data_IF_780113641473
#
_entry.id   IF_780113641473
#
_cell.length_a   1.000
_cell.length_b   1.000
_cell.length_c   1.000
_cell.angle_alpha   90.00
_cell.angle_beta   90.00
_cell.angle_gamma   90.00
#
_symmetry.space_group_name_H-M   'P 1'
#
loop_
_entity.id
_entity.type
_entity.pdbx_description
1 polymer ?
#
# COMPACT_ATOMS: atom_id res chain seq x y z
N UNK A 1 36.67 43.39 16.28
CA UNK A 1 36.24 43.40 17.91
C UNK A 1 34.71 44.12 17.49
N UNK A 2 33.59 43.85 18.47
CA UNK A 2 33.07 42.75 18.68
C UNK A 2 31.65 42.95 18.43
N UNK A 3 30.98 41.67 17.52
CA UNK A 3 30.52 40.11 17.97
C UNK A 3 30.17 40.20 19.15
N UNK A 4 28.86 39.66 18.70
CA UNK A 4 27.46 38.82 19.95
C UNK A 4 26.39 40.02 20.36
N UNK A 5 25.04 40.14 19.68
CA UNK A 5 23.81 39.76 20.18
C UNK A 5 23.23 38.59 20.23
N UNK A 6 23.42 38.06 21.74
CA UNK A 6 22.41 36.75 22.08
C UNK A 6 20.68 36.85 21.46
N UNK A 7 20.73 36.04 20.84
CA UNK A 7 19.30 35.30 20.11
C UNK A 7 18.91 34.26 21.35
N UNK A 8 18.38 35.35 22.53
CA UNK A 8 17.37 34.63 23.52
C UNK A 8 15.84 35.43 23.10
N UNK A 9 15.19 34.50 23.20
CA UNK A 9 13.66 34.85 23.04
C UNK A 9 12.75 34.94 21.85
N UNK A 10 13.10 34.09 20.90
CA UNK A 10 12.16 33.52 19.91
C UNK A 10 11.46 32.51 21.40
N UNK A 11 10.38 33.06 21.64
CA UNK A 11 9.06 32.95 22.21
C UNK A 11 8.72 31.58 21.26
N UNK A 12 8.79 30.31 21.29
CA UNK A 12 7.69 29.07 20.30
C UNK A 12 6.85 29.48 21.30
N UNK A 13 5.94 29.56 21.09
CA UNK A 13 4.20 29.20 21.46
C UNK A 13 4.58 27.38 21.45
N UNK A 14 4.77 26.99 22.32
CA UNK A 14 4.43 25.43 22.23
C UNK A 14 2.96 25.57 22.35
N UNK A 15 2.53 25.24 21.04
CA UNK A 15 1.23 24.46 21.12
C UNK A 15 1.51 22.87 22.11
N UNK A 16 0.81 22.51 22.93
CA UNK A 16 1.11 21.42 23.76
C UNK A 16 1.56 20.43 23.04
N UNK A 17 2.46 20.05 22.88
CA UNK A 17 2.90 18.26 22.51
C UNK A 17 1.90 17.12 22.86
N UNK A 18 0.67 17.24 22.92
CA UNK A 18 0.30 16.45 22.83
C UNK A 18 0.13 15.03 22.72
N UNK A 19 0.81 13.96 23.33
CA UNK A 19 0.52 12.79 23.09
C UNK A 19 -1.07 12.51 21.78
N UNK A 20 -0.96 12.75 20.54
CA UNK A 20 -2.25 12.04 19.63
C UNK A 20 -2.83 11.03 20.99
N UNK A 21 -4.20 11.71 21.31
CA UNK A 21 -4.77 10.76 22.07
C UNK A 21 -4.98 9.63 21.18
N UNK A 22 -4.80 7.95 21.50
CA UNK A 22 -5.49 7.02 20.48
C UNK A 22 -7.14 7.03 20.28
N UNK A 23 -7.19 7.50 21.51
CA UNK A 23 -9.25 8.06 21.06
C UNK A 23 -9.47 8.72 19.90
N UNK A 24 -9.11 9.65 19.35
CA UNK A 24 -9.02 10.36 18.69
C UNK A 24 -9.15 9.15 17.19
N UNK A 25 -8.23 8.71 17.13
CA UNK A 25 -8.06 7.80 15.97
C UNK A 25 -9.11 6.66 15.49
N UNK A 26 -9.75 6.15 17.15
CA UNK A 26 -10.20 5.13 16.98
C UNK A 26 -11.64 5.14 16.37
N UNK A 27 -12.31 5.88 15.86
CA UNK A 27 -13.66 5.82 15.02
C UNK A 27 -13.30 5.86 13.51
N UNK A 28 -11.91 6.30 13.08
CA UNK A 28 -11.60 6.38 12.21
C UNK A 28 -10.96 4.91 11.92
N UNK A 29 -10.32 3.81 12.68
CA UNK A 29 -10.09 3.25 12.46
C UNK A 29 -11.53 1.84 12.55
N UNK A 30 -11.89 2.16 13.78
CA UNK A 30 -13.29 1.42 13.82
C UNK A 30 -13.88 1.72 12.19
N UNK A 31 -14.10 3.28 11.57
CA UNK A 31 -15.01 2.88 10.19
C UNK A 31 -14.14 1.93 9.22
N UNK A 32 -12.83 1.89 9.22
CA UNK A 32 -12.37 0.85 8.26
C UNK A 32 -12.28 -0.43 8.51
N UNK A 33 -12.56 -0.80 9.65
CA UNK A 33 -13.08 -2.19 10.72
C UNK A 33 -13.99 -2.48 9.76
N UNK A 34 -15.15 -1.56 9.54
CA UNK A 34 -16.47 -1.92 9.53
C UNK A 34 -16.77 -1.70 8.28
N UNK A 35 -16.14 -1.36 7.46
CA UNK A 35 -16.22 -0.66 5.97
C UNK A 35 -15.38 -1.79 4.86
N UNK A 36 -14.57 -1.93 5.72
CA UNK A 36 -13.74 -3.54 5.03
C UNK A 36 -14.23 -4.61 5.39
N UNK A 37 -14.50 -4.59 6.53
CA UNK A 37 -15.42 -5.94 6.85
C UNK A 37 -16.32 -6.22 6.10
N UNK A 38 -17.20 -5.28 5.42
CA UNK A 38 -18.37 -5.40 4.54
C UNK A 38 -17.98 -5.11 3.07
N UNK A 39 -16.55 -5.07 2.52
CA UNK A 39 -16.09 -5.35 1.33
C UNK A 39 -15.26 -7.23 1.01
N UNK A 40 -14.89 -7.67 2.50
CA UNK A 40 -15.01 -9.27 2.65
C UNK A 40 -15.87 -9.74 3.13
N UNK A 41 -16.67 -9.38 3.80
CA UNK A 41 -17.72 -10.29 4.96
C UNK A 41 -17.45 -12.01 4.94
N UNK A 42 -17.24 -12.38 4.10
CA UNK A 42 -17.21 -14.04 3.61
C UNK A 42 -16.38 -14.63 4.83
N UNK A 43 -15.14 -13.97 5.34
CA UNK A 43 -14.44 -14.38 6.24
C UNK A 43 -15.18 -14.73 7.31
N UNK A 44 -16.18 -13.87 7.70
CA UNK A 44 -16.75 -13.62 9.35
C UNK A 44 -17.59 -14.75 9.39
N UNK A 45 -18.10 -15.52 7.80
CA UNK A 45 -18.82 -16.51 8.48
C UNK A 45 -18.55 -17.46 7.67
N UNK A 46 -17.78 -17.83 6.95
CA UNK A 46 -16.82 -18.59 6.26
C UNK A 46 -15.68 -18.37 6.12
N UNK A 47 -14.67 -18.88 6.96
CA UNK A 47 -13.23 -18.54 7.04
C UNK A 47 -12.45 -19.65 6.17
N UNK A 48 -12.28 -18.92 5.16
CA UNK A 48 -11.15 -19.52 3.92
C UNK A 48 -10.06 -19.78 3.91
N UNK A 49 -9.03 -20.06 3.61
CA UNK A 49 -7.87 -19.96 2.77
C UNK A 49 -7.29 -19.17 1.24
N UNK A 50 -6.79 -18.34 0.77
CA UNK A 50 -6.66 -17.51 -0.33
C UNK A 50 -5.34 -17.87 -0.64
N UNK A 51 -4.87 -18.53 -1.91
CA UNK A 51 -4.22 -18.57 -2.83
C UNK A 51 -2.54 -19.08 -2.29
N UNK A 52 -2.06 -17.73 -2.03
CA UNK A 52 -0.42 -17.91 -1.26
C UNK A 52 -0.77 -18.45 0.06
N UNK A 53 -1.47 -17.96 0.72
CA UNK A 53 -1.94 -18.13 2.56
C UNK A 53 -2.10 -19.56 2.85
N UNK A 54 -2.58 -19.99 2.04
CA UNK A 54 -2.54 -21.46 2.38
C UNK A 54 -0.89 -22.41 1.86
N UNK A 55 -1.05 -22.17 0.25
CA UNK A 55 0.10 -22.99 -0.23
C UNK A 55 1.65 -22.66 0.14
N UNK A 56 1.51 -21.64 0.15
CA UNK A 56 2.84 -20.74 0.67
C UNK A 56 3.54 -20.43 2.20
N UNK A 57 2.29 -19.99 2.91
CA UNK A 57 2.63 -19.45 3.89
C UNK A 57 2.29 -20.24 5.11
N UNK A 58 1.04 -20.81 4.91
CA UNK A 58 0.36 -22.11 5.95
C UNK A 58 1.64 -22.87 5.78
N UNK A 59 1.05 -23.63 4.72
CA UNK A 59 1.88 -25.33 4.46
C UNK A 59 3.53 -24.99 4.63
N UNK A 60 4.31 -24.06 4.49
CA UNK A 60 6.20 -23.99 4.45
C UNK A 60 6.25 -23.55 5.93
N UNK A 61 4.73 -23.34 7.23
CA UNK A 61 5.39 -23.17 8.48
C UNK A 61 4.74 -24.72 9.15
N UNK A 62 4.03 -25.50 8.50
CA UNK A 62 3.78 -26.79 9.54
C UNK A 62 5.15 -28.01 9.83
N UNK A 63 4.76 -27.91 11.23
CA UNK A 63 6.67 -28.79 11.78
C UNK A 63 7.40 -27.79 12.26
N UNK A 64 7.09 -26.54 11.62
CA UNK A 64 8.44 -25.35 12.01
C UNK A 64 7.69 -24.63 12.86
N UNK A 65 8.86 -24.63 14.33
CA UNK A 65 8.92 -24.16 15.76
C UNK A 65 9.19 -22.51 15.82
N UNK A 66 9.45 -22.21 14.59
CA UNK A 66 10.27 -20.58 14.73
C UNK A 66 9.54 -20.33 13.27
N UNK A 67 9.29 -18.39 13.17
CA UNK A 67 8.75 -17.81 11.99
C UNK A 67 9.81 -18.05 11.03
N UNK A 68 9.62 -18.23 10.01
CA UNK A 68 10.06 -18.32 8.43
C UNK A 68 10.54 -16.99 7.96
N UNK A 69 10.86 -16.42 9.05
CA UNK A 69 10.77 -14.77 7.73
C UNK A 69 11.99 -14.08 7.07
N UNK A 70 13.10 -15.10 6.91
CA UNK A 70 14.10 -15.09 5.90
C UNK A 70 13.88 -15.98 4.63
N UNK A 71 12.44 -17.01 4.56
CA UNK A 71 12.03 -17.44 3.46
C UNK A 71 11.32 -16.62 2.63
N UNK A 72 12.70 -16.16 1.38
CA UNK A 72 11.72 -15.08 0.37
C UNK A 72 10.54 -16.00 -0.38
N UNK A 73 9.72 -15.23 -0.84
CA UNK A 73 8.37 -15.32 -1.82
C UNK A 73 8.59 -14.43 -2.80
N UNK A 74 8.57 -14.85 -4.46
CA UNK A 74 8.48 -13.87 -5.50
C UNK A 74 9.61 -12.72 -5.37
N UNK A 75 10.61 -13.59 -5.27
CA UNK A 75 12.05 -12.64 -4.73
C UNK A 75 11.81 -11.50 -3.83
N UNK A 76 11.44 -11.99 -2.88
CA UNK A 76 11.49 -10.79 -2.14
C UNK A 76 11.35 -11.13 -0.39
N UNK A 77 10.74 -10.54 0.40
CA UNK A 77 10.41 -10.81 1.70
C UNK A 77 9.03 -10.63 2.28
N UNK A 78 8.55 -11.36 2.89
CA UNK A 78 7.16 -10.99 3.16
C UNK A 78 7.22 -11.48 4.98
N UNK A 79 7.63 -10.74 5.53
CA UNK A 79 7.92 -10.57 6.79
C UNK A 79 6.35 -11.35 7.75
N UNK A 80 5.56 -9.67 7.47
CA UNK A 80 4.57 -10.29 8.12
C UNK A 80 3.54 -10.99 7.92
N UNK A 81 3.30 -12.01 6.48
CA UNK A 81 2.53 -12.98 6.73
C UNK A 81 3.25 -14.02 7.37
N UNK A 82 4.34 -14.17 7.25
CA UNK A 82 5.52 -15.25 8.12
C UNK A 82 5.55 -15.25 9.55
N UNK A 83 5.27 -13.99 10.01
CA UNK A 83 4.79 -13.94 11.40
C UNK A 83 3.61 -14.47 11.92
N UNK A 84 2.76 -13.97 11.15
CA UNK A 84 1.28 -14.27 11.49
C UNK A 84 0.88 -16.17 11.26
N UNK A 85 1.34 -16.55 9.92
CA UNK A 85 1.93 -18.08 9.92
C UNK A 85 2.02 -18.64 11.18
N UNK A 86 3.19 -18.63 11.42
CA UNK A 86 4.15 -18.94 12.78
C UNK A 86 2.82 -18.79 14.15
N UNK A 87 1.95 -17.42 14.23
CA UNK A 87 1.45 -17.63 15.42
C UNK A 87 -0.06 -18.27 14.93
N UNK A 88 -0.36 -18.61 14.17
CA UNK A 88 -1.31 -19.20 13.28
C UNK A 88 -1.22 -20.59 14.10
N UNK A 89 0.44 -21.05 13.67
CA UNK A 89 1.04 -22.59 13.97
C UNK A 89 0.56 -22.94 15.36
N UNK A 90 0.68 -21.79 16.63
CA UNK A 90 0.30 -21.98 17.68
C UNK A 90 -0.93 -22.57 18.27
N UNK A 91 -2.12 -22.82 16.90
CA UNK A 91 -3.40 -22.95 17.23
C UNK A 91 -3.60 -24.18 16.15
N UNK A 92 -5.05 -24.61 16.86
CA UNK A 92 -5.37 -25.83 15.52
C UNK A 92 -5.85 -25.14 14.16
N UNK A 93 -5.38 -26.39 13.47
CA UNK A 93 -5.36 -25.65 11.99
C UNK A 93 -7.02 -25.57 11.32
N UNK A 94 -7.86 -26.06 11.75
CA UNK A 94 -8.76 -25.40 11.81
C UNK A 94 -9.31 -24.50 11.99
N UNK A 95 -8.22 -23.25 13.00
CA UNK A 95 -8.81 -21.99 12.99
C UNK A 95 -7.53 -20.55 12.56
N UNK A 96 -6.63 -21.82 11.47
CA UNK A 96 -5.70 -20.72 10.71
C UNK A 96 -6.73 -20.17 10.21
N UNK A 97 -7.34 -20.40 9.03
CA UNK A 97 -7.81 -19.36 8.02
C UNK A 97 -8.13 -17.99 8.53
N UNK A 98 -9.20 -18.35 9.70
CA UNK A 98 -10.02 -16.97 10.21
C UNK A 98 -8.75 -16.14 10.79
N UNK A 99 -7.68 -16.68 11.30
CA UNK A 99 -6.41 -15.84 11.90
C UNK A 99 -5.78 -14.97 11.19
N UNK A 100 -5.67 -15.60 9.98
CA UNK A 100 -4.93 -15.15 8.47
C UNK A 100 -5.83 -13.73 8.14
N UNK A 101 -7.17 -14.30 8.04
CA UNK A 101 -8.39 -13.66 7.21
C UNK A 101 -8.58 -12.44 8.10
N UNK A 102 -8.55 -12.45 9.71
CA UNK A 102 -8.61 -11.46 10.78
C UNK A 102 -7.50 -10.62 10.67
N UNK A 103 -6.15 -11.00 11.09
CA UNK A 103 -5.26 -10.60 10.43
C UNK A 103 -5.13 -9.72 9.20
N UNK A 104 -5.72 -10.23 8.01
CA UNK A 104 -5.60 -9.26 6.84
C UNK A 104 -6.61 -7.81 6.43
N UNK A 105 -7.84 -8.34 7.14
CA UNK A 105 -8.53 -7.24 7.79
C UNK A 105 -8.03 -6.18 8.37
N UNK A 106 -7.21 -6.53 9.81
CA UNK A 106 -6.99 -5.39 10.71
C UNK A 106 -5.27 -5.12 9.89
N UNK A 107 -4.53 -5.55 9.49
CA UNK A 107 -3.85 -5.15 9.02
C UNK A 107 -4.02 -3.83 7.83
N UNK A 108 -5.02 -4.92 7.13
CA UNK A 108 -5.63 -3.35 6.05
C UNK A 108 -6.19 -1.95 6.53
N UNK A 109 -7.15 -2.35 7.35
CA UNK A 109 -7.84 -0.99 8.21
C UNK A 109 -6.77 -0.41 8.88
N UNK A 110 -5.80 -0.92 9.53
CA UNK A 110 -4.87 0.29 10.94
C UNK A 110 -3.92 0.95 9.24
N UNK A 111 -3.49 -0.11 8.16
CA UNK A 111 -2.62 0.93 6.99
C UNK A 111 -3.83 2.31 6.71
N UNK A 112 -4.68 1.86 6.37
CA UNK A 112 -5.67 3.40 6.10
C UNK A 112 -6.11 4.02 6.99
N UNK A 113 -6.25 3.57 8.45
CA UNK A 113 -6.45 4.65 9.54
C UNK A 113 -5.27 5.65 9.57
N UNK A 114 -3.70 4.60 9.52
CA UNK A 114 -2.45 5.52 9.11
C UNK A 114 -2.26 6.46 8.52
N UNK A 115 -2.81 6.13 7.35
CA UNK A 115 -2.58 6.79 5.99
C UNK A 115 -3.91 8.21 6.55
N UNK A 116 -5.23 8.31 6.62
CA UNK A 116 -5.71 8.78 6.80
C UNK A 116 -5.19 9.54 8.28
N UNK A 117 -4.95 9.30 9.13
CA UNK A 117 -4.28 9.98 10.34
C UNK A 117 -3.16 10.99 9.41
N UNK A 118 -1.90 10.42 8.78
CA UNK A 118 -1.32 11.25 8.27
C UNK A 118 -1.20 11.92 6.93
N UNK A 119 -2.51 11.50 5.98
CA UNK A 119 -2.51 12.90 5.17
C UNK A 119 -3.90 13.79 5.64
N UNK A 120 -4.13 14.14 6.71
CA UNK A 120 -5.18 15.06 7.52
C UNK A 120 -5.05 16.17 7.07
N UNK A 121 -3.79 16.54 6.72
CA UNK A 121 -3.50 18.25 6.92
C UNK A 121 -3.14 18.76 5.86
N UNK A 122 -3.07 17.57 5.01
CA UNK A 122 -2.87 17.90 3.34
C UNK A 122 -4.10 17.75 2.32
N UNK A 123 -5.00 16.05 2.46
CA UNK A 123 -6.53 16.20 2.08
C UNK A 123 -6.76 15.91 2.93
N UNK A 124 -8.36 16.29 2.14
CA UNK A 124 -9.87 16.22 3.35
C UNK A 124 -9.76 14.44 3.45
N UNK A 125 -10.46 14.09 4.76
CA UNK A 125 -9.99 12.38 5.19
C UNK A 125 -11.17 12.20 4.63
N UNK A 126 -12.34 12.67 3.77
CA UNK A 126 -13.36 12.28 3.14
C UNK A 126 -13.03 11.31 2.04
N UNK A 127 -11.85 12.40 0.95
CA UNK A 127 -11.56 12.07 0.16
C UNK A 127 -11.02 10.93 -0.10
N UNK A 128 -9.54 11.25 0.97
CA UNK A 128 -8.69 9.94 1.06
C UNK A 128 -9.42 8.45 1.79
N UNK A 129 -10.76 8.77 2.37
CA UNK A 129 -11.34 7.18 2.34
C UNK A 129 -12.21 7.23 1.67
N UNK A 130 -12.99 8.19 1.01
CA UNK A 130 -13.66 7.24 -0.58
C UNK A 130 -12.45 6.87 -1.26
N UNK A 131 -11.32 7.44 -1.60
CA UNK A 131 -10.41 6.66 -2.47
C UNK A 131 -10.27 5.11 -2.03
N UNK A 132 -9.71 4.80 -1.16
CA UNK A 132 -9.50 3.98 -0.61
C UNK A 132 -10.84 2.52 -0.98
N UNK A 133 -12.20 3.02 -0.42
CA UNK A 133 -13.31 2.53 -0.18
C UNK A 133 -14.55 2.06 -1.47
N UNK A 134 -14.07 2.95 -2.50
CA UNK A 134 -15.28 3.53 -3.55
C UNK A 134 -14.24 3.09 -4.39
N UNK A 135 -12.68 2.85 -4.93
CA UNK A 135 -12.11 2.52 -5.92
C UNK A 135 -13.15 0.92 -6.36
N UNK A 136 -12.63 0.61 -7.33
CA UNK A 136 -13.39 -0.84 -8.07
C UNK A 136 -12.22 -1.83 -7.57
N UNK A 137 -12.45 -2.68 -7.40
CA UNK A 137 -11.64 -3.65 -7.40
C UNK A 137 -11.74 -5.19 -7.44
N UNK A 138 -10.71 -5.83 -7.76
CA UNK A 138 -10.90 -7.29 -8.74
C UNK A 138 -12.06 -8.12 -7.13
N UNK A 139 -11.69 -7.67 -6.33
CA UNK A 139 -11.58 -8.84 -4.94
C UNK A 139 -10.13 -9.54 -4.87
N UNK A 140 -9.28 -9.86 -5.42
CA UNK A 140 -8.12 -10.54 -5.30
C UNK A 140 -7.41 -10.34 -4.21
N UNK A 141 -7.42 -8.34 -4.51
CA UNK A 141 -6.64 -7.64 -3.16
C UNK A 141 -7.46 -7.87 -1.80
N UNK A 142 -8.61 -8.30 -1.80
CA UNK A 142 -9.10 -8.38 -0.52
C UNK A 142 -9.03 -9.42 0.46
N UNK A 143 -9.05 -9.73 1.54
CA UNK A 143 -9.21 -10.97 2.72
C UNK A 143 -8.34 -11.61 2.10
N UNK A 144 -6.93 -11.60 1.67
CA UNK A 144 -5.86 -12.55 1.79
C UNK A 144 -4.98 -11.63 2.53
N UNK A 145 -4.06 -12.42 3.13
CA UNK A 145 -3.13 -12.27 4.29
C UNK A 145 -1.69 -11.42 3.43
N UNK A 146 -1.05 -12.03 1.98
CA UNK A 146 -0.20 -12.29 1.04
C UNK A 146 -0.42 -10.71 0.59
N UNK A 147 -1.32 -10.43 0.58
CA UNK A 147 -2.22 -8.89 -0.29
C UNK A 147 -2.00 -7.70 0.77
N UNK A 148 -2.00 -7.79 2.17
CA UNK A 148 -1.98 -7.29 2.98
C UNK A 148 -0.85 -5.78 2.66
N UNK A 149 0.42 -6.77 2.01
CA UNK A 149 1.05 -5.67 1.54
C UNK A 149 0.82 -4.35 0.59
N UNK A 150 -0.07 -4.40 -0.19
CA UNK A 150 -0.83 -3.45 -1.57
C UNK A 150 -1.10 -2.64 -0.26
N UNK A 151 -1.62 -2.90 0.65
CA UNK A 151 -2.53 -1.54 1.84
C UNK A 151 -1.57 -0.81 2.85
N UNK A 152 -0.13 -1.71 2.98
CA UNK A 152 0.54 -1.92 4.12
C UNK A 152 1.87 -0.23 3.24
N UNK A 153 1.70 -0.61 2.41
CA UNK A 153 2.58 0.48 1.26
C UNK A 153 1.99 1.92 1.55
N UNK A 154 0.63 1.65 1.86
CA UNK A 154 0.63 3.53 1.54
C UNK A 154 0.70 4.08 3.27
N UNK A 155 0.80 2.85 4.13
CA UNK A 155 1.13 3.42 5.49
C UNK A 155 2.53 4.01 5.83
N UNK A 156 3.29 2.82 4.93
CA UNK A 156 4.95 3.49 5.01
C UNK A 156 5.19 4.38 4.01
N UNK A 157 4.32 5.04 2.97
CA UNK A 157 4.72 5.74 2.21
C UNK A 157 4.23 7.16 3.30
N UNK A 158 3.15 7.12 3.95
CA UNK A 158 2.58 8.13 4.59
C UNK A 158 3.95 8.03 6.07
N UNK A 159 4.25 6.96 6.48
CA UNK A 159 5.58 7.39 7.45
C UNK A 159 6.54 8.02 7.02
N UNK A 160 6.76 8.21 5.93
CA UNK A 160 8.38 8.31 5.13
C UNK A 160 8.23 9.32 4.37
N UNK A 161 6.78 10.11 3.83
CA UNK A 161 6.43 11.35 3.02
C UNK A 161 5.12 12.44 3.98
N UNK A 162 4.65 11.90 5.26
CA UNK A 162 3.40 12.37 5.97
C UNK A 162 4.37 13.29 7.03
N UNK A 163 4.02 14.65 7.47
CA UNK A 163 4.63 15.69 8.43
C UNK A 163 5.27 14.89 9.65
N UNK A 164 6.49 15.16 10.33
CA UNK A 164 6.75 14.47 11.26
C UNK A 164 6.13 15.20 12.64
N UNK A 165 5.82 13.95 13.48
CA UNK A 165 5.35 14.69 15.07
C UNK A 165 5.89 14.01 16.05
N UNK A 166 6.89 15.09 17.05
CA UNK A 166 7.26 14.60 17.96
C UNK A 166 6.72 13.74 18.44
N UNK A 167 7.84 12.41 19.47
CA UNK A 167 7.52 11.54 20.70
C UNK A 167 8.34 11.06 21.13
N UNK A 168 8.22 10.64 22.50
CA UNK A 168 8.60 9.98 23.54
C UNK A 168 9.48 9.18 22.98
N UNK A 169 11.03 9.03 23.10
CA UNK A 169 12.05 8.10 22.35
C UNK A 169 11.32 6.79 22.18
N UNK A 170 11.24 6.04 23.66
CA UNK A 170 10.32 4.67 23.26
C UNK A 170 9.14 4.45 22.10
N UNK A 171 8.19 5.58 22.07
CA UNK A 171 7.62 5.63 20.95
C UNK A 171 8.22 5.64 19.74
N UNK A 172 8.83 6.36 19.37
CA UNK A 172 9.92 6.86 18.15
C UNK A 172 10.52 5.28 17.74
N UNK A 173 11.42 4.66 19.02
CA UNK A 173 11.61 3.13 18.60
C UNK A 173 10.47 1.77 17.93
N UNK A 174 9.81 2.26 18.88
CA UNK A 174 8.48 1.39 18.61
C UNK A 174 8.01 1.39 17.10
N UNK A 175 7.60 2.81 16.93
CA UNK A 175 7.43 3.01 15.71
C UNK A 175 8.48 2.61 14.54
N UNK A 176 9.46 3.09 14.90
CA UNK A 176 10.74 2.28 13.60
C UNK A 176 10.69 0.96 13.91
N UNK A 177 10.54 0.12 14.49
CA UNK A 177 10.36 -1.09 14.69
C UNK A 177 9.10 -1.59 14.06
N UNK A 178 8.11 -1.11 13.80
CA UNK A 178 6.86 -1.28 13.12
C UNK A 178 7.36 -0.82 11.35
N UNK A 179 7.96 0.65 11.69
CA UNK A 179 8.19 0.37 10.15
C UNK A 179 9.15 -0.31 9.40
N UNK A 180 10.01 -0.91 10.30
CA UNK A 180 11.00 -1.62 9.78
C UNK A 180 10.38 -3.15 8.76
N UNK A 181 9.52 -3.67 9.52
CA UNK A 181 8.75 -5.00 9.76
C UNK A 181 7.66 -4.80 8.57
N UNK A 182 7.35 -3.49 8.79
CA UNK A 182 6.20 -3.26 7.20
C UNK A 182 7.63 -3.11 6.20
N UNK A 183 8.62 -2.41 5.90
CA UNK A 183 9.58 -2.39 5.37
C UNK A 183 10.54 -3.29 4.28
N UNK A 184 9.87 -4.79 5.25
CA UNK A 184 10.74 -5.78 5.27
C UNK A 184 9.41 -6.61 4.40
N UNK A 185 8.23 -6.53 4.09
CA UNK A 185 7.04 -6.97 3.94
C UNK A 185 6.57 -6.07 2.42
N UNK A 186 7.50 -7.18 1.77
CA UNK A 186 7.01 -6.74 0.46
C UNK A 186 8.03 -5.83 -0.44
N UNK A 187 8.08 -5.73 -1.74
CA UNK A 187 9.66 -4.45 -2.21
C UNK A 187 9.40 -3.34 -2.42
N UNK A 188 8.13 -2.86 -1.25
CA UNK A 188 8.00 -1.26 -1.83
C UNK A 188 8.65 -0.37 -0.91
N UNK A 189 8.97 -0.30 0.10
CA UNK A 189 10.74 0.13 0.62
C UNK A 189 11.91 0.29 -0.34
N UNK A 190 11.95 -0.64 -1.22
CA UNK A 190 13.03 -0.29 -2.44
C UNK A 190 12.57 1.32 -3.08
N UNK A 191 11.05 1.11 -3.84
CA UNK A 191 10.22 2.45 -4.41
C UNK A 191 10.11 3.75 -2.97
N UNK A 192 10.04 3.21 -2.46
CA UNK A 192 10.01 4.64 -1.70
C UNK A 192 11.50 5.34 -1.15
N UNK A 193 12.49 4.17 -1.19
CA UNK A 193 13.89 4.95 -1.02
C UNK A 193 14.43 5.63 -2.39
N UNK A 194 13.78 5.01 -3.29
CA UNK A 194 13.82 5.61 -4.45
C UNK A 194 13.75 7.26 -4.71
N UNK A 195 12.01 6.92 -4.39
CA UNK A 195 11.52 8.24 -4.04
C UNK A 195 11.99 9.74 -3.77
N UNK A 196 12.17 9.10 -2.14
CA UNK A 196 13.15 9.89 -1.00
C UNK A 196 14.54 10.20 -1.75
N UNK A 197 15.32 9.33 -2.62
CA UNK A 197 16.22 10.00 -2.77
C UNK A 197 16.39 10.79 -3.96
N UNK A 198 14.96 11.01 -5.30
CA UNK A 198 15.10 11.79 -6.01
C UNK A 198 14.10 12.96 -5.33
N UNK A 199 13.76 12.82 -4.11
CA UNK A 199 13.20 14.28 -3.60
C UNK A 199 14.55 14.96 -2.50
N UNK A 200 15.33 14.34 -2.12
CA UNK A 200 16.64 14.87 -1.70
C UNK A 200 17.55 15.35 -3.14
N UNK A 201 17.78 14.66 -3.80
CA UNK A 201 18.65 14.99 -4.91
C UNK A 201 17.68 16.57 -5.74
N UNK A 202 16.45 16.79 -5.75
CA UNK A 202 15.82 17.82 -5.80
C UNK A 202 15.93 19.09 -5.20
N UNK A 203 16.21 18.57 -3.76
CA UNK A 203 16.12 19.73 -2.83
C UNK A 203 17.67 19.97 -3.08
N UNK A 204 19.12 19.32 -3.34
CA UNK A 204 20.03 19.54 -3.54
C UNK A 204 20.37 20.27 -4.69
N UNK A 205 19.73 20.19 -5.69
CA UNK A 205 19.86 21.28 -6.73
C UNK A 205 18.69 22.75 -6.68
N UNK A 206 17.95 22.56 -5.98
CA UNK A 206 17.30 23.56 -5.81
C UNK A 206 18.15 24.73 -4.88
N UNK A 207 19.21 24.18 -4.03
CA UNK A 207 19.81 24.65 -3.21
C UNK A 207 20.88 25.15 -4.35
N UNK A 208 21.52 24.33 -4.60
CA UNK A 208 22.46 24.60 -5.84
C UNK A 208 22.27 25.89 -7.05
N UNK A 209 21.31 25.78 -7.39
CA UNK A 209 20.90 26.86 -8.70
C UNK A 209 19.97 27.81 -8.12
N UNK A 210 19.60 27.86 -6.62
CA UNK A 210 18.91 29.12 -6.20
C UNK A 210 17.36 29.54 -6.60
N UNK A 211 16.92 28.61 -6.49
CA UNK A 211 15.53 28.09 -8.05
C UNK A 211 14.25 27.91 -6.26
N UNK A 212 14.08 29.88 -5.93
CA UNK A 212 13.15 29.89 -4.98
C UNK A 212 12.02 29.26 -5.45
N UNK A 213 10.77 28.95 -5.97
CA UNK A 213 9.74 28.40 -6.16
C UNK A 213 9.15 27.11 -5.40
N UNK A 214 9.80 26.27 -4.63
CA UNK A 214 10.33 24.61 -4.14
C UNK A 214 11.04 24.59 -3.38
N UNK A 215 11.97 25.24 -3.57
CA UNK A 215 13.20 25.69 -2.26
C UNK A 215 12.75 25.03 -0.97
N UNK A 216 11.90 26.10 -0.82
CA UNK A 216 11.51 25.98 0.65
C UNK A 216 10.36 24.87 1.31
N UNK A 217 9.98 24.72 -0.21
CA UNK A 217 8.58 23.17 0.51
C UNK A 217 9.60 21.75 0.41
N UNK A 218 10.30 21.34 -0.78
CA UNK A 218 11.15 20.43 -0.66
C UNK A 218 11.96 20.89 1.10
N UNK A 219 13.40 21.44 0.71
CA UNK A 219 14.32 21.71 1.52
C UNK A 219 13.82 21.92 3.18
N UNK A 220 12.48 22.15 3.48
CA UNK A 220 11.86 22.19 4.70
C UNK A 220 11.37 20.53 4.98
N UNK A 221 11.03 20.37 4.29
CA UNK A 221 10.15 19.10 4.22
C UNK A 221 11.55 18.10 4.94
N UNK A 222 12.45 18.10 4.01
CA UNK A 222 13.81 17.11 4.95
C UNK A 222 14.23 17.91 5.79
N UNK A 223 14.42 18.61 6.13
CA UNK A 223 14.72 18.73 7.45
C UNK A 223 13.98 18.89 8.39
N UNK A 224 12.82 18.37 8.39
CA UNK A 224 11.96 18.32 9.23
C UNK A 224 11.40 17.01 9.27
N UNK A 225 12.30 15.90 8.82
CA UNK A 225 12.12 14.58 8.92
C UNK A 225 12.25 13.73 10.03
N UNK A 226 11.65 12.79 10.13
CA UNK A 226 11.93 11.85 10.85
C UNK A 226 12.97 10.55 10.23
N UNK A 227 14.41 10.84 10.95
CA UNK A 227 15.23 10.21 10.04
C UNK A 227 15.44 8.78 11.07
N UNK A 228 15.03 8.61 12.01
CA UNK A 228 14.52 7.37 12.41
C UNK A 228 13.72 6.34 11.38
N UNK A 229 12.82 6.83 11.68
CA UNK A 229 11.61 6.54 10.26
C UNK A 229 11.87 6.12 9.00
N UNK A 230 12.79 7.01 8.82
CA UNK A 230 13.75 6.77 7.17
C UNK A 230 14.64 5.92 7.03
N UNK A 231 15.33 5.86 8.29
CA UNK A 231 16.35 5.05 8.50
C UNK A 231 16.27 3.51 8.62
N UNK A 232 15.06 2.62 9.58
CA UNK A 232 14.39 2.01 9.30
C UNK A 232 13.45 1.81 7.67
N UNK A 233 13.05 2.44 7.22
CA UNK A 233 12.28 2.34 5.86
C UNK A 233 13.91 1.77 4.36
N UNK A 234 14.69 2.58 5.33
CA UNK A 234 15.95 2.18 4.38
C UNK A 234 17.17 1.39 4.49
N UNK A 235 17.28 0.76 5.37
CA UNK A 235 17.34 -0.55 5.89
C UNK A 235 16.29 -2.02 5.35
N UNK A 236 15.23 -1.96 5.27
CA UNK A 236 14.41 -2.43 4.70
C UNK A 236 14.56 -2.60 3.55
N UNK A 237 14.54 -1.16 2.61
CA UNK A 237 14.65 -1.38 1.33
C UNK A 237 16.23 -2.16 0.80
N UNK A 238 17.77 -1.72 1.34
CA UNK A 238 18.75 -2.53 1.37
C UNK A 238 18.35 -4.08 1.43
N UNK A 239 17.38 -4.47 2.16
CA UNK A 239 17.48 -6.21 2.45
C UNK A 239 16.55 -6.37 1.64
N UNK A 240 15.31 -5.84 1.10
CA UNK A 240 14.86 -6.00 0.26
C UNK A 240 15.55 -6.08 -1.18
N UNK A 241 16.17 -5.01 -1.69
CA UNK A 241 17.39 -5.14 -2.90
C UNK A 241 18.17 -6.41 -2.73
N UNK A 242 19.33 -6.90 -1.90
CA UNK A 242 19.47 -7.90 -1.62
C UNK A 242 18.88 -8.88 -2.26
N UNK A 243 17.71 -9.20 -1.53
CA UNK A 243 16.71 -10.42 -1.94
C UNK A 243 16.57 -10.81 -3.50
N UNK A 244 15.86 -9.49 -3.83
CA UNK A 244 15.81 -9.21 -5.27
C UNK A 244 16.96 -9.73 -6.09
N UNK A 245 18.21 -9.66 -5.73
CA UNK A 245 19.23 -9.76 -6.59
C UNK A 245 19.72 -10.92 -6.69
N UNK A 246 19.95 -11.66 -5.58
CA UNK A 246 19.87 -13.02 -4.89
C UNK A 246 18.99 -14.26 -5.43
N UNK A 247 17.62 -13.75 -5.52
CA UNK A 247 16.53 -14.25 -6.24
C UNK A 247 15.68 -13.63 -7.20
N UNK A 248 16.55 -13.52 -8.05
CA UNK A 248 15.73 -13.05 -9.40
C UNK A 248 14.46 -13.45 -9.66
N UNK A 249 13.47 -12.87 -9.74
CA UNK A 249 11.94 -13.10 -10.63
C UNK A 249 11.95 -13.24 -12.02
N UNK A 250 11.49 -14.57 -12.55
CA UNK A 250 11.56 -14.53 -13.85
C UNK A 250 10.98 -13.67 -14.80
N UNK A 251 11.49 -13.26 -15.89
CA UNK A 251 10.70 -11.96 -16.56
C UNK A 251 10.33 -12.73 -17.57
N UNK A 252 8.86 -12.14 -17.78
CA UNK A 252 8.28 -12.57 -19.37
C UNK A 252 8.86 -11.85 -20.25
N UNK A 253 9.67 -12.71 -21.18
CA UNK A 253 10.47 -11.74 -22.48
C UNK A 253 8.84 -11.01 -23.18
N UNK A 254 9.14 -9.70 -22.64
CA UNK A 254 8.32 -8.73 -23.19
C UNK A 254 8.76 -8.00 -24.60
N UNK A 255 8.43 -8.19 -25.48
CA UNK A 255 9.10 -7.77 -27.29
C UNK A 255 8.66 -6.33 -27.40
N UNK A 256 7.92 -5.04 -26.54
CA UNK A 256 7.86 -4.18 -26.38
C UNK A 256 8.86 -3.14 -25.89
N UNK A 257 9.21 -2.05 -26.61
CA UNK A 257 9.90 -1.49 -26.26
C UNK A 257 9.57 -0.54 -24.96
N UNK A 258 10.67 -0.01 -23.88
CA UNK A 258 10.38 1.17 -22.91
C UNK A 258 9.42 1.64 -22.74
N UNK A 259 9.10 2.78 -24.01
CA UNK A 259 8.71 3.64 -24.46
C UNK A 259 6.98 3.35 -25.14
N UNK A 260 6.72 2.24 -25.59
CA UNK A 260 5.62 1.37 -25.49
C UNK A 260 5.14 0.76 -24.93
N UNK A 261 6.21 0.01 -23.73
CA UNK A 261 5.32 0.00 -22.20
C UNK A 261 4.55 1.06 -21.67
N UNK A 262 5.44 2.42 -21.52
CA UNK A 262 4.77 3.38 -20.76
C UNK A 262 3.97 4.03 -21.51
N UNK A 263 3.37 4.31 -22.66
CA UNK A 263 2.26 4.36 -23.42
C UNK A 263 0.85 3.11 -23.09
N UNK A 264 1.45 1.91 -22.59
CA UNK A 264 0.37 0.84 -22.94
C UNK A 264 -0.01 1.05 -21.26
N UNK A 265 0.73 1.30 -20.20
CA UNK A 265 0.66 1.79 -19.06
C UNK A 265 0.01 2.28 -18.37
N UNK A 266 0.03 3.31 -19.15
CA UNK A 266 -0.91 5.02 -18.75
C UNK A 266 -2.12 5.01 -19.53
N UNK A 267 -2.00 4.76 -20.91
CA UNK A 267 -3.20 4.90 -21.58
C UNK A 267 -3.92 4.17 -21.74
N UNK A 268 -3.54 2.88 -21.71
CA UNK A 268 -4.78 1.72 -21.22
C UNK A 268 -4.73 0.53 -20.38
N UNK A 269 -3.92 0.31 -19.54
CA UNK A 269 -4.03 -0.39 -18.13
C UNK A 269 -4.84 0.13 -17.06
N UNK A 270 -3.59 1.57 -16.89
CA UNK A 270 -4.24 2.23 -15.21
C UNK A 270 -5.50 2.66 -16.33
N UNK A 271 -5.84 3.26 -17.00
CA UNK A 271 -7.28 3.41 -17.18
C UNK A 271 -8.14 2.49 -16.98
N UNK A 272 -8.37 0.97 -17.26
CA UNK A 272 -9.15 -0.07 -17.30
C UNK A 272 -9.15 -0.54 -15.72
N UNK A 273 -8.04 -0.41 -15.31
CA UNK A 273 -8.32 -0.08 -13.35
C UNK A 273 -8.71 0.62 -12.91
N UNK A 274 -8.58 1.82 -12.73
CA UNK A 274 -9.10 2.79 -12.32
C UNK A 274 -10.99 3.04 -12.15
N UNK A 275 -11.17 2.48 -14.19
CA UNK A 275 -12.45 2.95 -14.49
C UNK A 275 -13.45 2.03 -14.59
N UNK A 276 -12.60 0.74 -14.89
CA UNK A 276 -13.35 -0.66 -15.27
C UNK A 276 -13.35 -0.66 -16.89
N UNK A 277 -12.80 0.14 -17.48
CA UNK A 277 -12.75 0.57 -18.57
C UNK A 277 -12.07 1.82 -19.34
N UNK A 278 -11.62 1.99 -20.62
CA UNK A 278 -11.10 2.70 -21.56
C UNK A 278 -11.77 3.80 -21.75
N UNK A 279 -12.07 5.16 -22.04
CA UNK A 279 -12.98 6.15 -22.50
C UNK A 279 -12.45 7.23 -23.36
N UNK A 280 -11.29 7.42 -22.97
CA UNK A 280 -10.39 8.30 -23.69
C UNK A 280 -9.56 7.62 -25.19
N UNK A 281 -8.72 8.14 -25.83
CA UNK A 281 -7.76 8.47 -26.59
C UNK A 281 -6.86 7.94 -25.78
N UNK A 282 -5.60 7.63 -26.32
CA UNK A 282 -4.16 7.52 -25.72
C UNK A 282 -4.02 9.09 -25.85
N UNK A 283 -3.80 9.69 -26.64
CA UNK A 283 -3.46 11.46 -26.28
C UNK A 283 -4.08 11.90 -25.86
N UNK A 284 -5.43 11.48 -25.49
CA UNK A 284 -6.52 12.07 -24.14
C UNK A 284 -6.01 11.75 -22.80
N UNK A 285 -5.60 10.54 -22.68
CA UNK A 285 -5.22 10.35 -21.36
C UNK A 285 -3.77 10.99 -21.14
N UNK A 286 -3.10 11.32 -22.39
CA UNK A 286 -1.58 11.81 -21.81
C UNK A 286 -1.78 13.15 -21.34
N UNK A 287 -3.11 14.17 -22.45
CA UNK A 287 -3.68 15.48 -21.98
C UNK A 287 -3.45 15.79 -20.77
N UNK A 288 -4.82 14.73 -20.26
CA UNK A 288 -5.52 14.82 -18.69
C UNK A 288 -3.69 14.57 -17.99
N UNK A 289 -3.51 13.48 -17.87
CA UNK A 289 -2.18 13.59 -16.66
C UNK A 289 -0.86 14.95 -17.01
N UNK A 290 -0.85 15.28 -17.57
CA UNK A 290 -0.10 16.82 -18.05
C UNK A 290 -1.11 17.71 -17.75
N UNK A 291 -2.33 17.97 -17.74
CA UNK A 291 -2.84 19.33 -17.42
C UNK A 291 -3.09 19.12 -15.72
N UNK A 292 -3.43 17.41 -15.44
CA UNK A 292 -3.59 17.29 -14.13
C UNK A 292 -2.30 17.75 -12.88
N UNK A 293 -0.94 17.00 -13.69
CA UNK A 293 0.23 17.51 -13.06
C UNK A 293 0.92 18.83 -12.94
N UNK A 294 0.27 19.43 -14.17
CA UNK A 294 0.80 20.81 -14.68
C UNK A 294 -0.12 21.42 -13.57
N UNK A 295 -1.49 21.42 -13.23
CA UNK A 295 -2.48 22.46 -12.06
C UNK A 295 -1.66 21.85 -11.18
N UNK A 296 -1.10 20.86 -10.52
CA UNK A 296 -0.45 20.85 -8.88
C UNK A 296 0.76 21.72 -9.14
N UNK A 297 1.64 21.61 -10.01
CA UNK A 297 3.51 22.06 -10.24
C UNK A 297 3.10 23.51 -10.37
N UNK A 298 2.18 23.96 -10.66
CA UNK A 298 2.42 25.24 -11.28
C UNK A 298 1.36 26.21 -10.71
N UNK A 299 0.09 26.00 -10.08
CA UNK A 299 -1.08 26.02 -9.31
C UNK A 299 -1.06 26.33 -8.08
N UNK A 300 -1.42 27.94 -7.30
CA UNK A 300 -0.91 28.56 -6.12
C UNK A 300 -1.84 28.14 -5.38
N UNK A 301 -3.19 27.39 -5.70
CA UNK A 301 -3.97 26.86 -4.52
C UNK A 301 -3.84 26.03 -3.36
N UNK A 302 -2.56 25.45 -3.26
CA UNK A 302 -2.02 24.32 -2.15
C UNK A 302 -0.61 24.92 -2.03
N UNK A 303 -0.25 24.72 -0.76
CA UNK A 303 0.87 24.39 0.17
C UNK A 303 1.90 23.53 -0.84
N UNK A 304 3.14 24.00 -0.32
CA UNK A 304 4.19 23.41 -1.18
C UNK A 304 4.23 21.93 -0.91
N UNK A 305 4.39 22.15 0.52
CA UNK A 305 4.80 20.38 1.72
C UNK A 305 3.12 19.47 0.75
N UNK A 306 2.30 20.34 0.56
CA UNK A 306 1.05 19.05 0.02
C UNK A 306 1.70 18.69 -1.17
N UNK A 307 2.34 19.34 -2.32
CA UNK A 307 1.96 19.44 -3.45
C UNK A 307 3.22 18.35 -3.89
N UNK A 308 4.33 18.95 -2.48
CA UNK A 308 5.56 18.01 -2.63
C UNK A 308 5.29 16.32 -2.21
N UNK A 309 4.66 16.15 -1.30
CA UNK A 309 3.48 14.79 -0.46
C UNK A 309 2.88 14.16 -1.86
N UNK A 310 1.91 14.90 -2.47
CA UNK A 310 1.11 14.27 -3.41
C UNK A 310 1.88 13.76 -4.36
N UNK A 311 2.92 14.60 -5.45
CA UNK A 311 3.84 13.98 -6.31
C UNK A 311 4.98 12.93 -5.56
N UNK A 312 5.56 12.95 -4.17
CA UNK A 312 6.29 11.85 -4.08
C UNK A 312 4.84 10.07 -4.39
N UNK A 313 3.68 10.19 -3.49
CA UNK A 313 2.91 9.26 -4.01
C UNK A 313 2.76 9.28 -5.85
N UNK A 314 2.42 9.79 -6.33
CA UNK A 314 2.24 10.08 -7.39
C UNK A 314 3.52 9.51 -7.98
N UNK A 315 4.46 9.72 -7.94
CA UNK A 315 5.74 8.96 -8.73
C UNK A 315 6.17 7.47 -7.92
N UNK A 316 5.46 7.33 -6.87
CA UNK A 316 5.60 5.85 -6.03
C UNK A 316 4.41 5.34 -7.31
N UNK A 317 3.02 5.74 -7.17
CA UNK A 317 2.42 5.19 -8.10
C UNK A 317 2.90 4.87 -9.64
N UNK A 318 3.29 5.35 -10.11
CA UNK A 318 4.04 5.28 -11.41
C UNK A 318 5.19 4.11 -11.19
N UNK A 319 6.23 4.50 -10.07
CA UNK A 319 7.09 3.50 -10.26
C UNK A 319 7.09 2.01 -10.17
N UNK A 320 5.70 1.62 -9.08
CA UNK A 320 5.20 0.29 -8.55
C UNK A 320 3.92 -0.10 -10.02
N UNK A 321 3.39 1.09 -10.58
CA UNK A 321 2.23 0.22 -11.73
C UNK A 321 3.51 -0.31 -12.86
N UNK A 322 4.37 0.49 -13.16
CA UNK A 322 5.31 -0.05 -14.30
C UNK A 322 5.72 -1.24 -14.56
N UNK A 323 6.44 -1.76 -12.72
CA UNK A 323 7.32 -2.96 -12.58
C UNK A 323 6.86 -4.36 -13.38
N UNK A 324 5.17 -4.45 -12.68
CA UNK A 324 4.61 -5.52 -13.03
C UNK A 324 4.33 -5.38 -14.57
N UNK A 325 4.26 -4.15 -14.79
CA UNK A 325 4.19 -4.65 -16.53
C UNK A 325 5.37 -5.50 -17.27
N UNK A 326 6.52 -4.64 -17.04
CA UNK A 326 7.77 -5.40 -17.38
C UNK A 326 7.85 -7.02 -17.05
N UNK A 327 7.20 -7.72 -16.11
CA UNK A 327 7.45 -9.01 -15.34
C UNK A 327 6.57 -9.55 -15.85
N UNK A 328 5.21 -9.56 -16.37
CA UNK A 328 4.11 -10.24 -16.20
C UNK A 328 3.42 -10.16 -17.92
N UNK A 329 2.85 -11.33 -18.64
CA UNK A 329 2.42 -11.09 -19.58
C UNK A 329 1.24 -9.94 -19.71
N UNK A 330 0.67 -8.93 -20.56
CA UNK A 330 0.27 -8.07 -20.76
C UNK A 330 -1.46 -8.28 -20.87
N UNK A 331 -1.36 -9.76 -21.64
CA UNK A 331 -3.28 -10.13 -21.78
C UNK A 331 -3.52 -10.47 -20.35
N UNK A 332 -2.73 -10.57 -19.11
CA UNK A 332 -3.24 -11.14 -17.87
C UNK A 332 -3.41 -9.52 -17.01
N UNK A 333 -2.86 -8.65 -17.51
CA UNK A 333 -2.50 -7.17 -16.77
C UNK A 333 -3.45 -6.31 -17.70
N UNK A 334 -4.27 -6.76 -18.54
CA UNK A 334 -6.05 -6.36 -19.35
C UNK A 334 -6.87 -6.54 -18.64
N UNK A 335 -6.84 -8.06 -17.89
CA UNK A 335 -8.05 -8.61 -17.36
C UNK A 335 -8.10 -7.98 -15.74
N UNK A 336 -9.24 -7.11 -15.70
CA UNK A 336 -9.64 -6.85 -14.61
C UNK A 336 -9.53 -7.46 -12.89
N UNK A 337 -9.79 -9.04 -13.14
CA UNK A 337 -9.69 -9.56 -12.62
C UNK A 337 -8.22 -10.11 -11.90
N UNK A 338 -7.09 -10.73 -12.59
CA UNK A 338 -5.59 -11.18 -11.83
C UNK A 338 -5.13 -9.64 -11.82
N UNK A 339 -4.53 -9.28 -11.50
CA UNK A 339 -3.27 -8.43 -11.05
C UNK A 339 -3.62 -7.33 -10.93
N UNK A 340 -4.93 -7.22 -10.61
CA UNK A 340 -5.57 -5.90 -9.96
C UNK A 340 -4.70 -5.15 -9.41
N UNK A 341 -4.35 -5.80 -8.09
CA UNK A 341 -3.34 -5.84 -6.72
C UNK A 341 -1.89 -5.16 -7.26
N UNK A 342 -1.50 -4.89 -8.67
CA UNK A 342 -0.73 -4.01 -8.98
C UNK A 342 -1.17 -3.22 -9.53
N UNK A 343 -2.13 -1.93 -9.43
CA UNK A 343 -2.64 -0.86 -9.74
C UNK A 343 -3.58 -0.03 -8.96
N UNK A 344 -3.51 -1.27 -7.22
CA UNK A 344 -4.16 -0.54 -6.50
C UNK A 344 -3.45 0.62 -5.60
N UNK A 345 -2.33 0.82 -5.87
CA UNK A 345 -1.50 2.27 -5.55
C UNK A 345 -2.10 3.30 -6.13
N UNK A 346 -1.84 2.76 -7.23
CA UNK A 346 -2.28 4.15 -8.62
C UNK A 346 -3.53 4.62 -8.67
N UNK A 347 -4.53 3.72 -8.40
CA UNK A 347 -6.28 3.94 -8.23
C UNK A 347 -6.58 4.83 -7.31
N UNK A 348 -5.99 4.50 -5.99
CA UNK A 348 -6.20 5.40 -5.04
C UNK A 348 -5.29 6.98 -4.98
N UNK A 349 -4.33 6.71 -5.17
CA UNK A 349 -3.42 7.98 -5.33
C UNK A 349 -3.88 9.09 -7.00
N UNK A 350 -4.60 8.16 -7.78
CA UNK A 350 -5.21 9.18 -8.87
C UNK A 350 -6.25 10.28 -7.97
N UNK A 351 -6.93 9.62 -7.29
CA UNK A 351 -8.52 10.65 -6.89
C UNK A 351 -7.69 11.83 -5.84
N UNK A 352 -6.10 11.46 -5.34
CA UNK A 352 -5.92 12.34 -4.79
C UNK A 352 -5.01 13.35 -5.51
N UNK A 353 -4.39 13.12 -6.61
CA UNK A 353 -3.84 13.86 -7.68
C UNK A 353 -5.14 14.68 -8.33
N UNK A 354 -6.48 14.11 -8.80
CA UNK A 354 -7.69 14.83 -9.34
C UNK A 354 -7.83 16.05 -8.17
N UNK A 355 -8.10 15.47 -7.12
CA UNK A 355 -8.45 16.58 -5.90
C UNK A 355 -7.14 17.83 -6.15
N UNK A 356 -6.10 17.31 -5.91
CA UNK A 356 -5.15 18.45 -5.60
C UNK A 356 -4.75 19.47 -7.16
N UNK A 357 -5.39 18.39 -8.06
CA UNK A 357 -5.62 19.33 -9.42
C UNK A 357 -6.42 20.45 -9.91
N UNK A 358 -7.73 20.10 -8.68
CA UNK A 358 -8.80 21.00 -8.80
C UNK A 358 -8.69 21.91 -7.76
N UNK A 359 -8.62 21.36 -6.72
CA UNK A 359 -7.51 22.62 -5.86
C UNK A 359 -6.83 23.55 -5.51
N UNK A 360 -5.47 23.20 -6.51
CA UNK A 360 -4.84 23.73 -7.20
C UNK A 360 -4.95 25.54 -7.64
N UNK A 361 -6.56 25.25 -8.22
CA UNK A 361 -6.68 26.21 -8.79
C UNK A 361 -7.22 27.51 -8.25
N UNK A 362 -7.52 28.77 -8.52
CA UNK A 362 -7.61 29.59 -7.48
C UNK A 362 -9.34 30.35 -7.62
N UNK A 363 -9.78 29.63 -8.63
CA UNK A 363 -11.02 29.46 -8.99
C UNK A 363 -12.30 28.52 -8.71
N UNK A 364 -11.22 27.30 -7.80
CA UNK A 364 -12.32 26.59 -7.63
C UNK A 364 -12.13 26.21 -5.71
N UNK A 365 -13.19 26.16 -5.09
CA UNK A 365 -13.34 26.17 -3.33
C UNK A 365 -12.76 24.56 -3.21
N UNK A 366 -12.09 24.78 -2.23
CA UNK A 366 -11.65 22.86 -1.36
C UNK A 366 -13.00 22.41 -1.51
N UNK A 367 -13.61 22.81 -0.95
CA UNK A 367 -14.98 21.70 -1.13
C UNK A 367 -15.77 21.67 -2.45
N UNK A 368 -15.81 22.39 -3.13
CA UNK A 368 -15.86 21.99 -4.61
C UNK A 368 -14.96 21.60 -5.40
N UNK A 369 -13.70 20.91 -5.03
CA UNK A 369 -12.62 20.68 -5.76
C UNK A 369 -13.28 18.85 -4.61
N UNK A 370 -13.48 18.95 -3.21
CA UNK A 370 -13.74 17.73 -2.66
C UNK A 370 -15.67 16.88 -2.91
N UNK A 371 -16.51 17.88 -3.76
CA UNK A 371 -17.40 17.47 -4.09
C UNK A 371 -17.22 16.72 -5.55
N UNK A 372 -16.12 17.48 -6.51
CA UNK A 372 -16.12 17.05 -7.74
C UNK A 372 -15.70 15.43 -7.38
N UNK A 373 -14.75 15.44 -6.26
CA UNK A 373 -14.18 14.12 -6.84
C UNK A 373 -14.85 12.81 -5.82
N UNK A 374 -15.81 13.15 -5.04
CA UNK A 374 -16.79 12.42 -4.51
C UNK A 374 -17.66 11.92 -5.26
N UNK A 375 -18.32 13.01 -5.75
CA UNK A 375 -19.08 13.04 -6.97
C UNK A 375 -18.89 11.82 -7.89
N UNK A 376 -17.53 12.00 -8.37
CA UNK A 376 -16.72 11.57 -9.35
C UNK A 376 -16.83 9.78 -9.11
N UNK A 377 -15.54 9.60 -7.98
CA UNK A 377 -15.55 8.21 -7.21
C UNK A 377 -16.75 7.36 -7.13
N UNK A 378 -18.18 7.90 -6.89
CA UNK A 378 -19.43 7.51 -6.36
C UNK A 378 -20.04 7.40 -7.44
N UNK A 379 -19.63 7.96 -8.79
CA UNK A 379 -20.27 7.70 -10.24
C UNK A 379 -19.67 6.40 -10.42
N UNK A 380 -18.30 6.27 -10.61
CA UNK A 380 -17.34 4.95 -10.85
C UNK A 380 -17.68 4.02 -9.77
N UNK A 381 -17.97 3.89 -8.59
CA UNK A 381 -18.02 2.99 -7.78
C UNK A 381 -19.77 2.54 -8.20
N UNK A 382 -20.95 3.10 -8.49
CA UNK A 382 -22.35 2.58 -8.79
C UNK A 382 -22.86 1.82 -10.34
N UNK A 383 -21.56 2.47 -11.12
CA UNK A 383 -21.54 2.17 -12.87
C UNK A 383 -20.77 0.81 -12.51
N UNK A 384 -20.09 0.76 -11.18
CA UNK A 384 -19.50 -0.74 -11.09
C UNK A 384 -19.60 -1.55 -9.88
N UNK A 385 -21.16 -2.26 -9.47
CA UNK A 385 -21.00 -2.47 -7.78
C UNK A 385 -21.10 -3.29 -7.57
N UNK A 386 -20.36 -4.30 -8.68
CA UNK A 386 -20.06 -5.96 -8.33
C UNK A 386 -18.44 -6.09 -8.22
N UNK A 387 -17.69 -4.82 -8.78
CA UNK A 387 -16.19 -4.29 -7.96
C UNK A 387 -16.33 -3.80 -6.69
N UNK A 388 -16.93 -3.17 -5.69
CA UNK A 388 -17.21 -2.62 -4.43
C UNK A 388 -16.88 -3.74 -3.22
N UNK A 389 -17.22 -5.09 -4.07
CA UNK A 389 -17.19 -6.08 -2.57
C UNK A 389 -16.13 -7.41 -3.42
N UNK A 390 -15.77 -8.23 -2.78
CA UNK A 390 -15.24 -9.24 -2.96
C UNK A 390 -15.98 -10.58 -3.39
N UNK A 391 -16.30 -11.08 -4.20
CA UNK A 391 -17.11 -12.43 -4.29
C UNK A 391 -16.99 -13.73 -3.05
N UNK A 392 -17.71 -14.05 -2.58
CA UNK A 392 -17.64 -14.69 -1.23
C UNK A 392 -17.16 -16.21 -1.90
N UNK A 393 -15.69 -16.71 -0.60
CA UNK A 393 -15.49 -17.65 -0.58
C UNK A 393 -16.16 -19.01 -0.76
N UNK A 394 -15.60 -19.80 -2.45
CA UNK A 394 -16.75 -21.34 -1.90
C UNK A 394 -15.94 -21.74 -0.42
N UNK A 395 -17.01 -22.60 -0.24
CA UNK A 395 -16.72 -23.40 1.31
C UNK A 395 -16.48 -24.79 0.35
N UNK A 396 -15.48 -24.97 0.58
CA UNK A 396 -14.36 -25.91 0.76
C UNK A 396 -14.12 -26.60 1.76
N UNK A 397 -14.88 -26.85 2.79
CA UNK A 397 -15.29 -27.55 4.21
C UNK A 397 -13.91 -27.79 4.62
N UNK A 398 -13.12 -26.69 4.63
CA UNK A 398 -11.73 -26.68 5.50
C UNK A 398 -11.54 -27.39 6.89
N UNK A 399 -12.60 -27.19 7.74
CA UNK A 399 -12.57 -27.74 9.21
C UNK A 399 -12.49 -29.71 8.84
N UNK A 400 -13.04 -30.18 7.40
CA UNK A 400 -12.86 -31.98 7.22
C UNK A 400 -11.37 -31.94 7.10
N UNK A 401 -10.69 -31.19 5.95
CA UNK A 401 -9.54 -30.79 5.83
C UNK A 401 -8.67 -30.63 6.96
N UNK A 402 -8.44 -29.66 7.62
CA UNK A 402 -7.65 -29.56 8.93
C UNK A 402 -7.89 -31.05 9.94
N UNK A 403 -9.20 -31.94 9.93
CA UNK A 403 -9.03 -33.13 10.59
C UNK A 403 -7.92 -33.99 9.97
N UNK A 404 -8.43 -34.39 8.39
CA UNK A 404 -7.16 -34.88 7.66
C UNK A 404 -5.89 -34.92 7.90
N UNK A 405 -5.54 -33.85 8.01
CA UNK A 405 -3.98 -33.43 8.48
C UNK A 405 -3.58 -33.81 9.86
N UNK A 406 -3.86 -34.43 10.50
CA UNK A 406 -3.87 -35.16 11.67
C UNK A 406 -3.09 -36.49 11.12
N UNK A 407 -3.95 -36.96 9.73
CA UNK A 407 -3.71 -38.67 9.99
C UNK A 407 -2.52 -38.72 8.98
N UNK A 408 -2.17 -39.70 8.69
CA UNK A 408 -0.85 -39.91 7.85
C UNK A 408 -1.47 -40.10 6.42
N UNK A 409 -0.57 -39.94 5.31
CA UNK A 409 -0.84 -39.98 4.16
C UNK A 409 -0.59 -38.54 3.33
N UNK A 410 -1.27 -38.67 2.04
CA UNK A 410 -0.88 -37.84 0.77
C UNK A 410 -2.23 -36.72 0.40
N UNK A 411 -1.98 -35.12 1.15
CA UNK A 411 -3.50 -34.46 1.13
C UNK A 411 -3.44 -34.23 -0.16
N UNK A 412 -4.93 -34.08 -0.85
CA UNK A 412 -4.86 -32.75 -1.92
C UNK A 412 -5.86 -31.67 -1.24
N UNK A 413 -5.75 -30.63 -0.66
CA UNK A 413 -6.69 -29.56 -0.19
C UNK A 413 -7.00 -28.60 -1.24
N UNK A 414 -8.41 -28.35 -1.92
CA UNK A 414 -8.45 -27.37 -2.61
C UNK A 414 -8.58 -25.83 -1.66
N UNK A 415 -8.53 -24.54 -2.69
CA UNK A 415 -8.16 -23.44 -2.16
C UNK A 415 -8.65 -22.51 -3.29
N UNK A 416 -9.26 -21.82 -2.10
CA UNK A 416 -9.91 -20.06 -2.83
C UNK A 416 -8.62 -19.59 -3.87
N UNK A 417 -8.70 -18.67 -5.08
CA UNK A 417 -9.67 -18.88 -6.23
C UNK A 417 -9.44 -20.26 -6.22
N UNK A 418 -10.32 -21.59 -7.26
CA UNK A 418 -10.11 -22.17 -8.32
C UNK A 418 -9.33 -21.66 -9.26
N UNK A 419 -8.51 -22.06 -9.96
CA UNK A 419 -8.33 -23.68 -9.52
C UNK A 419 -6.89 -23.96 -8.64
N UNK A 420 -6.57 -23.73 -7.06
CA UNK A 420 -5.82 -23.51 -6.53
C UNK A 420 -5.82 -24.81 -5.51
N UNK A 421 -4.70 -25.26 -5.34
CA UNK A 421 -4.56 -26.45 -4.59
C UNK A 421 -3.52 -26.59 -3.21
N UNK A 422 -3.74 -26.96 -2.16
CA UNK A 422 -2.51 -27.26 -1.40
C UNK A 422 -2.27 -28.51 -1.21
N UNK A 423 -0.71 -28.93 -1.25
CA UNK A 423 -0.41 -30.47 -1.57
C UNK A 423 -0.11 -30.68 0.02
N UNK A 424 -0.29 -31.50 1.14
CA UNK A 424 0.67 -31.57 2.52
C UNK A 424 1.05 -33.54 2.41
N UNK A 425 1.76 -33.93 2.51
CA UNK A 425 2.38 -34.87 3.17
C UNK A 425 2.49 -34.97 4.49
N UNK A 426 1.84 -36.21 5.23
CA UNK A 426 1.90 -35.91 6.45
C UNK A 426 2.56 -37.93 7.08
N UNK A 427 3.03 -37.80 7.90
CA UNK A 427 4.25 -38.78 8.01
C UNK A 427 3.41 -40.00 8.97
N UNK A 428 3.92 -41.14 9.62
CA UNK A 428 3.41 -42.47 10.49
C UNK A 428 3.72 -41.63 11.74
N UNK A 429 3.75 -40.56 11.97
CA UNK A 429 4.07 -40.23 14.00
C UNK A 429 2.80 -38.55 13.77
N UNK A 430 1.96 -38.14 12.73
CA UNK A 430 1.73 -37.03 12.64
C UNK A 430 2.17 -36.07 12.36
N UNK A 431 3.32 -36.11 11.73
CA UNK A 431 4.29 -34.88 11.64
C UNK A 431 4.17 -34.16 10.34
N UNK A 432 4.09 -33.16 9.93
CA UNK A 432 3.55 -32.54 8.80
C UNK A 432 4.98 -32.58 8.06
N UNK A 433 5.11 -32.93 6.61
CA UNK A 433 6.47 -32.69 6.19
C UNK A 433 6.17 -31.94 4.54
#
# INVERSE_FOLDING_TARGET
MHWFKSPSDVTMTSQPSALYTGWRSFPLLLACIVVMAYKCNDFLTNPQFWAEDSTIFFKQQLGHAYPLVLQPYAGYFLVLPRIIAWVASWTSAAKAPMIYNASALLLMALAISYTLGRLRAHLPVVVVFAAFMLVPLSGEILGSLANAQWFLQFALAAACFGSFHAASRPATIFRACVVFVIAVTGPFSIFIAFVAGVMIFTSWTCDCLGSTRWHNAVTNHWKTRDWIIFSATAAGAVIQTICVLVHPMSVSQVQQSTLEMLRITFTELVPVHIFVGNFLTDNGWILFYLFGLGAIVFGNGLRGETKVIILSFALLAILETFVPVRLKPLALLYQFYPGDRYFYLIKVVFWWTVWCACASRKDIRRTEATAIVLMSLFLVAVSNPATLRRPAFLDYHWKVYAHELSQPGHHVIPVNPSPWTMTVDTDKNGNMR
#
